data_IF_955315492749
#
_entry.id   IF_955315492749
#
_cell.length_a   1.000
_cell.length_b   1.000
_cell.length_c   1.000
_cell.angle_alpha   90.00
_cell.angle_beta   90.00
_cell.angle_gamma   90.00
#
_symmetry.space_group_name_H-M   'P 1'
#
loop_
_entity.id
_entity.type
_entity.pdbx_description
1 polymer ?
#
# COMPACT_ATOMS: atom_id res chain seq x y z
N UNK A 1 -17.90 12.98 -17.56
CA UNK A 1 -16.92 13.67 -17.30
C UNK A 1 -16.46 15.25 -18.07
N UNK A 2 -16.94 16.45 -17.24
CA UNK A 2 -16.34 17.75 -17.84
C UNK A 2 -14.82 17.50 -17.94
N UNK A 3 -14.53 17.95 -18.76
CA UNK A 3 -12.79 18.25 -19.22
C UNK A 3 -13.02 20.25 -18.43
N UNK A 4 -12.62 20.24 -17.39
CA UNK A 4 -12.05 21.39 -17.11
C UNK A 4 -11.26 21.79 -18.14
N UNK A 5 -11.50 23.29 -19.29
CA UNK A 5 -10.60 24.01 -20.36
C UNK A 5 -9.64 24.97 -19.22
N UNK A 6 -8.58 25.03 -19.30
CA UNK A 6 -7.92 25.97 -18.73
C UNK A 6 -8.10 27.21 -19.25
N UNK A 7 -9.44 27.85 -20.06
CA UNK A 7 -9.78 29.00 -20.11
C UNK A 7 -10.86 29.30 -19.23
N UNK A 8 -11.41 28.73 -17.99
CA UNK A 8 -12.36 28.94 -17.18
C UNK A 8 -11.83 29.59 -15.70
N UNK A 9 -10.18 29.54 -15.72
CA UNK A 9 -9.47 30.36 -14.94
C UNK A 9 -9.58 31.77 -14.52
N UNK A 10 -10.18 32.26 -14.64
CA UNK A 10 -10.25 33.70 -13.73
C UNK A 10 -11.21 33.88 -13.06
N UNK A 11 -11.18 33.68 -11.53
CA UNK A 11 -11.92 34.49 -10.85
C UNK A 11 -11.06 33.71 -9.13
N UNK A 12 -10.97 34.86 -8.32
CA UNK A 12 -9.59 34.18 -7.36
C UNK A 12 -10.46 33.55 -6.29
N UNK A 13 -10.48 32.13 -6.96
CA UNK A 13 -11.37 31.00 -6.11
C UNK A 13 -9.75 30.64 -5.09
N UNK A 14 -9.26 31.20 -4.08
CA UNK A 14 -9.30 30.93 -3.15
C UNK A 14 -9.28 29.46 -2.42
N UNK A 15 -8.56 28.52 -2.68
CA UNK A 15 -9.00 27.18 -2.04
C UNK A 15 -8.04 27.46 -0.79
N UNK A 16 -9.23 26.88 0.57
CA UNK A 16 -8.59 26.85 1.96
C UNK A 16 -8.19 25.53 1.74
N UNK A 17 -6.75 25.49 2.07
CA UNK A 17 -6.18 24.19 2.23
C UNK A 17 -5.66 24.57 4.26
N UNK A 18 -5.29 23.56 4.87
CA UNK A 18 -4.84 23.44 5.95
C UNK A 18 -5.61 23.72 7.00
N UNK A 19 -7.34 23.22 6.77
CA UNK A 19 -7.88 23.33 8.06
C UNK A 19 -7.37 22.29 8.94
N UNK A 20 -7.67 22.04 10.66
CA UNK A 20 -6.94 21.20 11.08
C UNK A 20 -8.50 20.78 11.86
N UNK A 21 -8.56 19.47 11.62
CA UNK A 21 -9.55 18.45 12.34
C UNK A 21 -8.86 17.23 12.88
N UNK A 22 -9.82 17.36 13.77
CA UNK A 22 -9.30 16.17 14.60
C UNK A 22 -10.16 14.97 14.39
N UNK A 23 -9.17 13.98 14.42
CA UNK A 23 -9.92 12.58 13.84
C UNK A 23 -9.62 11.81 15.14
N UNK A 24 -10.15 11.07 16.16
CA UNK A 24 -9.98 9.81 16.84
C UNK A 24 -9.80 8.37 16.25
N UNK A 25 -8.77 7.37 16.01
CA UNK A 25 -8.39 6.37 15.61
C UNK A 25 -8.35 5.49 16.75
N UNK A 26 -8.81 4.31 16.57
CA UNK A 26 -7.84 3.05 17.45
C UNK A 26 -6.80 2.32 16.55
N UNK A 27 -5.41 2.58 17.70
CA UNK A 27 -4.52 2.20 17.20
C UNK A 27 -4.35 0.53 17.76
N UNK A 28 -3.65 -0.42 17.01
CA UNK A 28 -3.38 -1.65 17.73
C UNK A 28 -2.17 -1.44 17.53
N UNK A 29 -1.30 -2.29 18.78
CA UNK A 29 -0.14 -2.39 18.72
C UNK A 29 0.46 -3.67 17.56
N UNK A 30 1.69 -2.54 17.20
CA UNK A 30 2.09 -3.83 15.75
C UNK A 30 4.00 -4.35 16.30
N UNK A 31 3.91 -5.15 16.44
CA UNK A 31 5.27 -5.85 17.18
C UNK A 31 6.39 -5.38 15.65
N UNK A 32 7.48 -4.13 16.17
CA UNK A 32 8.37 -4.21 14.80
C UNK A 32 8.90 -5.43 14.98
N UNK A 33 9.34 -6.56 15.78
CA UNK A 33 9.59 -7.75 15.47
C UNK A 33 8.83 -8.61 14.35
N UNK A 34 7.94 -8.66 14.08
CA UNK A 34 7.28 -8.80 12.88
C UNK A 34 7.46 -8.63 11.53
N UNK A 35 7.68 -7.28 11.42
CA UNK A 35 8.39 -6.50 10.06
C UNK A 35 9.87 -7.32 9.81
N UNK A 36 10.50 -7.24 11.02
CA UNK A 36 11.93 -7.60 10.38
C UNK A 36 12.03 -9.22 9.73
N UNK A 37 11.14 -9.67 10.81
CA UNK A 37 10.82 -11.82 10.32
C UNK A 37 10.32 -11.78 9.49
N UNK A 38 9.29 -10.65 8.69
CA UNK A 38 8.35 -10.63 7.49
C UNK A 38 10.08 -10.28 6.15
N UNK A 39 10.55 -9.52 6.48
CA UNK A 39 11.59 -9.21 5.55
C UNK A 39 12.86 -9.97 5.71
N UNK A 40 13.07 -10.56 6.47
CA UNK A 40 14.12 -11.81 6.43
C UNK A 40 14.22 -12.94 5.98
N UNK A 41 12.45 -13.52 6.05
CA UNK A 41 12.06 -14.64 5.46
C UNK A 41 11.54 -14.04 3.75
N UNK A 42 11.22 -12.88 3.45
CA UNK A 42 11.07 -12.67 2.30
C UNK A 42 11.30 -11.80 1.36
N UNK A 43 12.52 -11.04 1.94
CA UNK A 43 13.44 -10.07 1.00
C UNK A 43 12.61 -8.47 0.98
N UNK A 44 13.25 -8.04 -0.09
CA UNK A 44 12.69 -6.27 -0.29
C UNK A 44 12.23 -6.29 -1.37
N UNK A 45 11.73 -7.30 -2.27
CA UNK A 45 11.05 -7.22 -3.75
C UNK A 45 9.72 -6.80 -3.67
N UNK A 46 8.80 -6.30 -4.27
CA UNK A 46 7.48 -5.92 -4.45
C UNK A 46 6.72 -7.56 -4.98
N UNK A 47 6.35 -8.24 -3.70
CA UNK A 47 5.86 -9.56 -3.82
C UNK A 47 4.43 -9.58 -5.26
N UNK A 48 4.20 -8.35 -5.30
CA UNK A 48 2.84 -8.13 -6.61
C UNK A 48 3.89 -7.81 -8.00
N UNK A 49 4.46 -6.59 -7.77
CA UNK A 49 4.78 -6.27 -8.97
C UNK A 49 6.34 -6.53 -9.71
N UNK A 50 6.80 -6.99 -8.64
CA UNK A 50 8.30 -7.22 -8.76
C UNK A 50 9.09 -6.40 -8.49
N UNK A 51 8.69 -4.80 -7.87
CA UNK A 51 9.39 -4.00 -8.46
C UNK A 51 10.53 -3.66 -6.78
N UNK A 52 11.89 -2.86 -7.30
CA UNK A 52 13.07 -3.11 -6.42
C UNK A 52 13.06 -1.61 -6.18
N UNK A 53 13.12 -1.62 -4.95
CA UNK A 53 13.69 0.00 -4.75
C UNK A 53 15.19 0.29 -4.48
N UNK A 54 15.98 -0.96 -4.47
CA UNK A 54 17.65 -0.78 -4.45
C UNK A 54 17.39 -0.39 -5.90
N UNK A 55 17.52 -1.09 -6.91
CA UNK A 55 17.84 -1.36 -8.12
C UNK A 55 17.25 -0.31 -8.96
N UNK A 56 15.75 0.60 -8.27
CA UNK A 56 15.70 1.08 -9.09
C UNK A 56 16.01 2.73 -8.81
N UNK A 57 16.48 2.63 -7.76
CA UNK A 57 16.72 4.20 -6.91
C UNK A 57 18.55 4.19 -6.17
N UNK A 58 18.88 2.85 -6.47
CA UNK A 58 20.39 2.92 -5.12
C UNK A 58 20.34 3.19 -4.01
N UNK A 59 21.33 3.67 -3.65
CA UNK A 59 21.56 3.46 -2.15
C UNK A 59 20.62 4.22 -1.07
N UNK A 60 19.66 5.19 -2.08
CA UNK A 60 18.27 5.55 -1.16
C UNK A 60 17.27 4.65 -1.41
N UNK A 61 17.24 3.78 -1.83
CA UNK A 61 16.70 2.29 -1.72
C UNK A 61 16.67 1.16 -1.24
N UNK A 62 18.00 1.28 -0.51
CA UNK A 62 18.32 0.15 0.39
C UNK A 62 17.31 -0.66 1.26
N UNK A 63 16.95 -1.19 1.29
CA UNK A 63 15.65 -1.66 2.69
C UNK A 63 14.48 -1.05 2.36
N UNK A 64 14.18 -0.49 1.65
CA UNK A 64 13.00 0.56 1.57
C UNK A 64 12.24 -0.58 0.69
N UNK A 65 10.94 -0.77 1.67
CA UNK A 65 9.82 -1.36 1.71
C UNK A 65 9.07 -1.30 2.27
N UNK A 66 7.32 -1.46 1.83
CA UNK A 66 6.27 -1.21 3.19
C UNK A 66 6.09 -3.25 3.18
N UNK A 67 5.27 -3.14 4.32
CA UNK A 67 4.63 -4.55 4.92
C UNK A 67 2.92 -4.44 5.25
N UNK A 68 2.74 -5.45 4.40
CA UNK A 68 1.00 -5.40 4.51
C UNK A 68 0.35 -6.91 5.24
N UNK A 69 -0.16 -6.24 6.00
CA UNK A 69 -1.08 -7.94 6.40
C UNK A 69 -2.15 -8.37 5.37
N UNK A 70 -1.86 -9.87 4.78
CA UNK A 70 -2.65 -10.09 3.94
C UNK A 70 -4.44 -10.63 4.28
N UNK A 71 -4.34 -10.66 5.41
CA UNK A 71 -5.77 -11.01 6.21
C UNK A 71 -5.58 -9.66 7.74
N UNK A 72 -6.58 -8.79 7.69
CA UNK A 72 -6.90 -7.92 8.57
C UNK A 72 -6.41 -8.26 10.29
N UNK A 73 -5.93 -8.11 11.16
CA UNK A 73 -5.86 -8.38 12.00
C UNK A 73 -7.39 -8.11 13.04
N UNK A 74 -8.08 -6.82 12.32
CA UNK A 74 -9.40 -6.08 12.52
C UNK A 74 -10.22 -7.32 12.59
N UNK A 75 -10.21 -8.33 11.63
CA UNK A 75 -11.13 -9.04 11.39
C UNK A 75 -11.24 -10.15 12.21
N UNK A 76 -10.58 -10.60 13.46
CA UNK A 76 -10.36 -11.50 13.82
C UNK A 76 -11.13 -11.50 15.26
N UNK A 77 -11.47 -10.74 15.89
CA UNK A 77 -12.72 -10.23 16.77
C UNK A 77 -12.03 -10.15 18.45
N UNK A 78 -10.85 -10.81 18.54
CA UNK A 78 -10.11 -11.64 19.26
C UNK A 78 -8.69 -11.58 19.07
N UNK A 79 -7.93 -11.66 20.28
CA UNK A 79 -6.43 -11.59 20.08
C UNK A 79 -5.97 -12.74 19.21
N UNK A 80 -5.08 -12.55 17.80
CA UNK A 80 -4.68 -13.36 17.11
C UNK A 80 -3.07 -13.58 16.79
N UNK A 81 -2.66 -14.63 17.14
CA UNK A 81 -0.99 -14.84 16.83
C UNK A 81 -0.46 -14.70 15.28
N UNK A 82 0.05 -13.55 14.83
CA UNK A 82 0.47 -13.77 13.65
C UNK A 82 1.49 -14.35 13.37
N UNK A 83 1.78 -15.37 12.01
CA UNK A 83 2.78 -15.31 11.38
C UNK A 83 3.09 -14.67 10.70
N UNK A 84 4.11 -14.00 10.46
CA UNK A 84 5.13 -12.95 9.98
C UNK A 84 5.43 -13.74 8.73
N UNK A 85 5.96 -14.53 8.65
CA UNK A 85 6.04 -15.07 7.39
C UNK A 85 5.07 -15.38 6.28
N UNK A 86 3.77 -15.69 7.13
CA UNK A 86 2.23 -15.98 5.86
C UNK A 86 1.32 -14.83 5.82
N UNK A 87 1.67 -14.05 6.90
CA UNK A 87 0.14 -12.75 7.01
C UNK A 87 0.40 -11.66 6.57
N UNK A 88 2.16 -11.80 6.36
CA UNK A 88 2.70 -10.43 6.19
C UNK A 88 3.50 -10.40 4.84
N UNK A 89 3.20 -9.78 4.15
CA UNK A 89 3.80 -9.68 2.68
C UNK A 89 4.79 -7.81 2.49
N UNK A 90 6.17 -8.39 1.70
CA UNK A 90 6.41 -7.00 1.25
C UNK A 90 5.61 -6.51 0.14
N UNK A 91 5.67 -5.07 0.13
CA UNK A 91 5.16 -4.30 -1.15
C UNK A 91 4.80 -3.34 -1.65
N UNK A 92 5.25 -2.72 -2.74
CA UNK A 92 5.92 -0.97 -2.82
C UNK A 92 4.59 -0.65 -2.48
N UNK A 93 4.83 0.80 -2.30
CA UNK A 93 4.14 2.08 -1.36
C UNK A 93 3.03 2.17 -2.69
N UNK A 94 3.39 1.60 -4.31
CA UNK A 94 2.24 2.09 -5.25
C UNK A 94 1.15 0.85 -4.98
N UNK A 95 1.42 -0.48 -4.89
CA UNK A 95 0.59 -1.66 -4.81
C UNK A 95 0.16 -1.15 -3.32
N UNK A 96 0.74 -1.20 -2.38
CA UNK A 96 0.32 -1.02 -1.24
C UNK A 96 -1.35 -0.26 -0.93
N UNK A 97 -0.82 1.27 -1.63
CA UNK A 97 -1.90 2.02 -1.72
C UNK A 97 -3.60 1.05 -2.55
N UNK A 98 -3.01 0.52 -3.35
CA UNK A 98 -4.36 -0.35 -4.58
C UNK A 98 -4.60 -1.17 -3.55
N UNK A 99 -3.88 -1.83 -2.42
CA UNK A 99 -4.78 -2.91 -1.58
C UNK A 99 -5.71 -2.38 -1.04
N UNK A 100 -5.33 -1.13 -0.58
CA UNK A 100 -6.16 -0.38 0.54
C UNK A 100 -7.44 0.63 -0.34
N UNK A 101 -7.62 0.47 -1.49
CA UNK A 101 -8.58 1.19 -2.32
C UNK A 101 -10.11 0.60 -2.04
N UNK A 102 -9.88 -0.78 -1.65
CA UNK A 102 -10.99 -1.36 -0.67
C UNK A 102 -11.48 -1.62 0.23
N UNK A 103 -12.43 -1.49 1.27
CA UNK A 103 -12.73 -1.86 2.44
C UNK A 103 -13.08 -3.44 2.61
N UNK A 104 -13.08 -4.57 3.28
CA UNK A 104 -11.36 -4.91 3.16
C UNK A 104 -10.38 -4.70 1.91
N UNK A 105 -9.67 -4.65 2.49
CA UNK A 105 -8.70 -4.52 1.35
C UNK A 105 -8.92 -5.27 0.37
N UNK A 106 -7.75 -5.07 -0.74
CA UNK A 106 -7.69 -6.36 -2.12
C UNK A 106 -6.75 -7.04 -1.57
N UNK A 107 -7.05 -8.63 -2.04
CA UNK A 107 -5.94 -9.11 -1.75
C UNK A 107 -5.31 -8.96 -2.43
N UNK A 108 -3.41 -9.45 -2.22
CA UNK A 108 -2.77 -9.59 -3.26
C UNK A 108 -2.25 -10.29 -4.36
N UNK A 109 -3.03 -11.30 -4.58
CA UNK A 109 -3.42 -12.16 -5.76
C UNK A 109 -4.37 -11.54 -6.44
N UNK A 110 -5.67 -10.74 -6.02
CA UNK A 110 -6.41 -10.28 -6.74
C UNK A 110 -5.67 -8.83 -7.76
N UNK A 111 -4.82 -7.93 -7.03
CA UNK A 111 -3.83 -7.41 -7.45
C UNK A 111 -3.38 -7.57 -8.59
N UNK A 112 -2.22 -9.12 -8.03
CA UNK A 112 -1.34 -9.41 -9.40
C UNK A 112 -2.09 -9.76 -10.52
N UNK A 113 -3.13 -10.07 -10.39
CA UNK A 113 -3.94 -10.79 -11.95
C UNK A 113 -4.22 -9.79 -12.68
N UNK A 114 -4.87 -8.27 -11.56
CA UNK A 114 -5.44 -6.94 -12.08
C UNK A 114 -4.11 -6.53 -13.17
N UNK A 115 -2.85 -6.34 -12.69
CA UNK A 115 -1.72 -5.71 -13.22
C UNK A 115 -1.55 -6.79 -14.59
N UNK A 116 -1.14 -7.72 -14.43
CA UNK A 116 -1.20 -9.05 -15.35
C UNK A 116 -2.11 -8.31 -16.71
N UNK A 117 -3.60 -8.16 -16.33
CA UNK A 117 -4.37 -8.21 -17.33
C UNK A 117 -4.37 -7.04 -18.28
N UNK A 118 -3.84 -6.21 -17.25
CA UNK A 118 -3.43 -4.59 -18.27
C UNK A 118 -2.61 -4.71 -18.71
N UNK A 119 -1.68 -5.38 -18.56
CA UNK A 119 -0.20 -5.51 -19.42
C UNK A 119 -0.31 -6.51 -20.63
N UNK A 120 -1.49 -7.42 -20.79
CA UNK A 120 -1.70 -8.67 -21.73
C UNK A 120 -2.85 -7.73 -23.12
N UNK A 121 -3.57 -6.78 -22.31
CA UNK A 121 -4.96 -6.09 -22.76
C UNK A 121 -4.29 -4.92 -23.66
N UNK A 122 -2.55 -4.69 -23.53
CA UNK A 122 -2.24 -3.38 -24.55
C UNK A 122 -1.19 -4.04 -25.50
N UNK A 123 -1.67 -5.18 -26.10
CA UNK A 123 -1.57 -5.75 -27.29
C UNK A 123 -2.52 -5.95 -28.50
#
# INVERSE_FOLDING_TARGET
>A
MALLTLEDVDNEQKYLEGKVSQVLTNKYERNPANRELCLAANGYLCKICGFDFEDKYGKIGYKFIHVHHIQMVSSFGREYYLDPVKDLIPVCPNCHAMLHRTNPPMKPEELKELIRKQQNGDK
#
